data_IF_734981217491
#
_entry.id   IF_734981217491
#
_cell.length_a   1.000
_cell.length_b   1.000
_cell.length_c   1.000
_cell.angle_alpha   90.00
_cell.angle_beta   90.00
_cell.angle_gamma   90.00
#
_symmetry.space_group_name_H-M   'P 1'
#
loop_
_entity.id
_entity.type
_entity.pdbx_description
1 polymer ?
#
# COMPACT_ATOMS: atom_id res chain seq x y z
N UNK A 1 -12.02 -21.84 12.75
CA UNK A 1 -11.25 -21.98 11.88
C UNK A 1 -10.00 -22.96 12.53
N UNK A 2 -9.33 -23.76 12.05
CA UNK A 2 -8.15 -24.94 12.17
C UNK A 2 -7.22 -23.84 13.56
N UNK A 3 -6.69 -24.61 14.75
CA UNK A 3 -5.80 -23.86 15.29
C UNK A 3 -4.23 -23.81 14.28
N UNK A 4 -3.97 -22.15 14.62
CA UNK A 4 -3.02 -21.59 14.09
C UNK A 4 -3.23 -21.74 12.55
N UNK A 5 -3.41 -19.88 11.76
CA UNK A 5 -3.94 -19.50 10.81
C UNK A 5 -2.23 -19.10 10.64
N UNK A 6 -1.79 -20.76 9.47
CA UNK A 6 -0.10 -20.15 8.63
C UNK A 6 -0.52 -19.60 7.34
N UNK A 7 -0.70 -18.65 7.35
CA UNK A 7 -0.78 -17.95 5.79
C UNK A 7 -0.18 -16.79 5.75
N UNK A 8 1.32 -17.05 4.93
CA UNK A 8 1.93 -15.69 4.18
C UNK A 8 1.41 -15.14 3.67
N UNK A 9 0.15 -15.16 3.02
CA UNK A 9 -0.75 -13.83 2.15
C UNK A 9 -2.27 -14.31 2.46
N UNK A 10 -3.05 -13.00 2.07
CA UNK A 10 -4.19 -12.75 1.77
C UNK A 10 -4.70 -11.60 0.89
N UNK A 11 -5.63 -11.97 0.19
CA UNK A 11 -6.40 -10.96 -0.80
C UNK A 11 -7.42 -10.49 0.02
N UNK A 12 -7.87 -9.60 -0.82
CA UNK A 12 -8.77 -8.66 -0.26
C UNK A 12 -9.65 -7.41 -0.85
N UNK A 13 -10.80 -7.66 -1.10
CA UNK A 13 -11.71 -7.01 -2.41
C UNK A 13 -12.31 -5.82 -1.69
N UNK A 14 -12.26 -4.52 -2.68
CA UNK A 14 -13.04 -3.93 -2.00
C UNK A 14 -14.19 -3.55 -3.31
N UNK A 15 -15.31 -3.63 -3.08
CA UNK A 15 -16.93 -3.36 -3.91
C UNK A 15 -16.61 -2.15 -4.53
N UNK A 16 -17.03 -1.91 -5.42
CA UNK A 16 -17.22 -1.13 -6.46
C UNK A 16 -18.42 0.09 -5.46
N UNK A 17 -18.33 0.61 -4.03
CA UNK A 17 -19.04 1.51 -3.73
C UNK A 17 -18.41 3.20 -4.15
N UNK A 18 -19.22 4.17 -4.25
CA UNK A 18 -18.78 5.43 -4.06
C UNK A 18 -18.36 6.14 -2.70
N UNK A 19 -17.41 6.83 -3.23
CA UNK A 19 -16.62 7.10 -1.32
C UNK A 19 -15.77 5.91 -0.64
N UNK A 20 -15.57 5.12 -1.30
CA UNK A 20 -14.48 3.88 -1.01
C UNK A 20 -13.37 3.84 -0.94
N UNK A 21 -12.07 3.92 -0.21
CA UNK A 21 -11.14 3.65 -0.49
C UNK A 21 -10.58 2.70 -0.89
N UNK A 22 -9.75 3.01 -2.41
CA UNK A 22 -9.77 1.69 -3.13
C UNK A 22 -8.62 1.66 -3.16
N UNK A 23 -7.72 1.16 -1.67
CA UNK A 23 -6.39 0.99 -1.61
C UNK A 23 -5.86 0.65 0.03
N UNK A 24 -5.17 -0.10 -0.01
CA UNK A 24 -5.06 -0.78 1.58
C UNK A 24 -5.33 0.04 2.50
N UNK A 25 -5.89 -0.31 3.95
CA UNK A 25 -6.02 0.47 4.73
C UNK A 25 -4.73 0.55 5.71
N UNK A 26 -4.62 0.92 6.61
CA UNK A 26 -3.90 0.80 8.17
C UNK A 26 -4.03 -0.49 8.82
N UNK A 27 -5.29 -1.20 8.65
CA UNK A 27 -5.46 -2.49 9.61
C UNK A 27 -5.08 -3.20 8.66
N UNK A 28 -4.90 -3.12 6.96
CA UNK A 28 -4.48 -3.92 6.69
C UNK A 28 -2.84 -3.93 6.58
N UNK A 29 -2.19 -3.42 6.36
CA UNK A 29 -0.68 -3.00 6.41
C UNK A 29 -0.20 -3.49 7.68
N UNK A 30 -1.16 -3.57 9.12
CA UNK A 30 -1.06 -4.26 10.20
C UNK A 30 -1.01 -5.38 10.13
N UNK A 31 -2.18 -6.14 9.64
CA UNK A 31 -2.67 -7.65 9.37
C UNK A 31 -1.25 -8.17 8.46
N UNK A 32 -0.77 -7.44 7.47
CA UNK A 32 0.40 -8.03 6.90
C UNK A 32 1.21 -8.51 7.56
N UNK A 33 1.67 -7.23 8.49
CA UNK A 33 3.21 -6.94 8.63
C UNK A 33 2.97 -8.42 10.49
N UNK A 34 1.68 -8.12 10.86
CA UNK A 34 1.55 -8.84 12.12
C UNK A 34 1.73 -10.45 11.59
N UNK A 35 0.72 -10.66 10.70
CA UNK A 35 0.22 -11.85 10.83
C UNK A 35 1.16 -13.06 9.66
N UNK A 36 1.36 -12.03 7.93
CA UNK A 36 1.99 -12.58 7.04
C UNK A 36 3.53 -12.74 7.35
N UNK A 37 3.81 -11.38 7.64
CA UNK A 37 5.32 -11.21 7.63
C UNK A 37 5.72 -12.46 8.76
N UNK A 38 5.20 -11.96 10.32
CA UNK A 38 5.57 -12.48 10.75
C UNK A 38 5.61 -14.14 11.15
N UNK A 39 5.00 -14.49 10.37
CA UNK A 39 4.96 -15.98 10.53
C UNK A 39 5.44 -16.58 9.30
N UNK A 40 5.84 -15.67 8.09
CA UNK A 40 6.99 -16.21 6.84
C UNK A 40 8.16 -16.33 7.59
N UNK A 41 8.44 -15.13 8.66
CA UNK A 41 9.78 -14.91 9.75
C UNK A 41 9.89 -16.91 10.44
N UNK A 42 9.20 -16.95 11.12
CA UNK A 42 9.17 -18.36 12.04
C UNK A 42 8.94 -19.56 11.44
N UNK A 43 8.52 -19.78 9.87
CA UNK A 43 7.84 -20.80 9.23
C UNK A 43 8.39 -20.89 8.06
N UNK A 44 8.82 -20.08 7.47
CA UNK A 44 9.18 -19.72 5.94
C UNK A 44 10.54 -18.67 5.64
N UNK A 45 10.27 -18.16 4.40
CA UNK A 45 11.32 -16.91 4.34
C UNK A 45 9.71 -15.54 3.90
N UNK A 46 10.41 -14.47 4.87
CA UNK A 46 9.91 -13.10 5.02
C UNK A 46 9.27 -12.53 3.58
N UNK A 47 10.32 -12.99 2.54
CA UNK A 47 10.08 -12.67 1.25
C UNK A 47 9.24 -13.28 0.70
N UNK A 48 8.53 -14.30 1.03
CA UNK A 48 7.04 -14.91 0.49
C UNK A 48 6.28 -14.58 0.94
N UNK A 49 5.97 -13.63 2.28
CA UNK A 49 5.22 -12.76 2.45
C UNK A 49 4.55 -12.03 1.21
N UNK A 50 3.23 -11.69 1.08
CA UNK A 50 2.60 -10.99 0.15
C UNK A 50 1.48 -10.50 0.85
N UNK A 51 0.64 -9.32 0.21
CA UNK A 51 -0.65 -9.01 0.46
C UNK A 51 -1.03 -8.38 -0.39
N UNK A 52 -2.45 -8.55 -0.82
CA UNK A 52 -3.31 -7.57 -2.22
C UNK A 52 -4.07 -7.53 -1.64
N UNK A 53 -4.91 -5.99 -2.75
CA UNK A 53 -5.81 -5.55 -2.72
C UNK A 53 -6.65 -5.47 -4.03
N UNK A 54 -7.60 -6.06 -4.51
CA UNK A 54 -8.01 -6.17 -5.91
C UNK A 54 -9.14 -4.64 -5.57
N UNK A 55 -9.14 -4.05 -6.50
CA UNK A 55 -10.51 -2.86 -6.66
C UNK A 55 -10.98 -2.07 -7.87
N UNK A 56 -12.07 -1.59 -8.21
CA UNK A 56 -12.31 -1.02 -9.67
C UNK A 56 -11.04 -0.26 -9.87
N UNK A 57 -10.41 0.80 -8.96
CA UNK A 57 -9.48 1.75 -9.63
C UNK A 57 -8.05 1.12 -9.54
N UNK A 58 -7.65 0.23 -9.52
CA UNK A 58 -6.50 -0.64 -9.29
C UNK A 58 -6.48 -1.83 -8.35
N UNK A 59 -5.17 -2.36 -8.68
CA UNK A 59 -4.78 -3.68 -7.89
C UNK A 59 -3.64 -3.33 -7.26
N UNK A 60 -3.39 -3.68 -6.10
CA UNK A 60 -1.82 -3.22 -5.13
C UNK A 60 -1.49 -4.46 -4.52
N UNK A 61 -0.23 -4.83 -4.28
CA UNK A 61 0.01 -5.61 -3.55
C UNK A 61 1.57 -5.00 -2.65
N UNK A 62 1.16 -5.61 -1.34
CA UNK A 62 2.33 -5.32 -0.68
C UNK A 62 3.06 -6.54 -0.43
N UNK A 63 4.46 -5.85 -0.49
CA UNK A 63 5.44 -7.20 -0.15
C UNK A 63 6.35 -6.55 1.03
N UNK A 64 7.35 -7.32 1.74
CA UNK A 64 7.95 -7.33 2.69
C UNK A 64 9.81 -7.57 2.24
N UNK A 65 10.74 -6.88 2.09
CA UNK A 65 11.89 -7.36 2.22
C UNK A 65 12.77 -7.01 3.14
N UNK A 66 12.74 -6.78 4.20
CA UNK A 66 13.36 -6.15 5.36
C UNK A 66 13.42 -7.47 5.91
N UNK A 67 14.55 -7.29 7.34
CA UNK A 67 15.19 -7.89 7.96
C UNK A 67 14.24 -8.37 9.09
N UNK A 68 12.96 -8.32 9.15
CA UNK A 68 12.05 -7.71 10.37
C UNK A 68 12.36 -7.20 11.44
N UNK A 69 13.32 -6.49 11.92
CA UNK A 69 13.72 -5.56 12.54
C UNK A 69 12.49 -4.62 13.09
N UNK A 70 11.33 -4.48 13.22
CA UNK A 70 10.34 -3.58 13.50
C UNK A 70 9.74 -3.79 14.73
N UNK A 71 8.83 -3.03 15.56
CA UNK A 71 8.14 -3.79 16.58
C UNK A 71 6.40 -2.76 16.05
N UNK A 72 5.10 -3.35 16.59
CA UNK A 72 4.31 -2.84 16.20
C UNK A 72 3.58 -3.15 17.39
N UNK A 73 3.83 -2.27 18.71
CA UNK A 73 2.99 -2.68 19.82
C UNK A 73 2.74 -1.10 19.72
N UNK A 74 1.57 -0.90 20.45
CA UNK A 74 0.54 0.41 20.16
C UNK A 74 0.67 0.99 19.27
N UNK A 75 1.28 0.41 17.97
CA UNK A 75 1.46 1.58 16.44
C UNK A 75 0.00 1.57 16.00
N UNK A 76 -0.77 0.51 16.05
CA UNK A 76 -1.98 0.92 15.29
C UNK A 76 -2.90 2.09 15.11
N UNK A 77 -3.22 2.58 16.92
CA UNK A 77 -4.02 3.98 17.21
C UNK A 77 -3.47 4.77 16.22
N UNK A 78 -2.55 5.14 16.31
CA UNK A 78 -1.25 6.37 15.66
C UNK A 78 -1.18 6.09 13.94
N UNK A 79 -1.11 5.05 13.61
CA UNK A 79 -0.92 4.76 12.16
C UNK A 79 -2.59 4.91 11.51
N UNK A 80 -3.61 4.80 12.28
CA UNK A 80 -5.17 4.72 11.91
C UNK A 80 -5.11 6.47 12.05
N UNK A 81 -5.04 6.98 12.90
CA UNK A 81 -5.58 8.63 12.94
C UNK A 81 -4.70 9.30 12.28
N UNK A 82 -2.80 9.15 11.91
CA UNK A 82 -2.40 9.69 10.81
C UNK A 82 -3.10 9.36 9.41
N UNK A 83 -3.04 8.36 9.21
CA UNK A 83 -3.59 8.14 7.94
C UNK A 83 -5.74 8.22 7.62
N UNK A 84 -6.25 8.49 9.16
CA UNK A 84 -7.30 9.43 9.04
C UNK A 84 -7.50 10.69 8.39
N UNK A 85 -6.28 11.74 9.36
CA UNK A 85 -6.46 13.17 9.12
C UNK A 85 -6.00 13.06 7.73
N UNK A 86 -4.42 12.69 7.10
CA UNK A 86 -4.78 12.42 5.67
C UNK A 86 -5.78 12.70 5.11
N UNK A 87 -6.79 11.39 4.86
CA UNK A 87 -8.07 11.49 4.29
C UNK A 87 -8.95 12.51 4.34
N UNK A 88 -9.09 12.80 5.48
CA UNK A 88 -10.26 14.14 6.00
C UNK A 88 -9.64 15.65 5.18
N UNK A 89 -8.42 15.37 4.92
CA UNK A 89 -7.41 17.00 4.45
C UNK A 89 -7.69 16.40 2.53
N UNK A 90 -7.99 15.44 2.36
CA UNK A 90 -8.24 15.21 1.00
C UNK A 90 -10.09 15.70 0.62
N UNK A 91 -10.87 15.53 2.10
CA UNK A 91 -12.12 15.65 1.47
C UNK A 91 -12.35 17.04 1.78
N UNK A 92 -12.13 17.88 2.76
CA UNK A 92 -12.01 18.85 3.26
C UNK A 92 -11.51 19.68 1.79
N UNK A 93 -11.10 19.55 1.29
CA UNK A 93 -10.27 20.07 -0.05
C UNK A 93 -10.48 20.00 -1.23
N UNK A 94 -11.75 18.80 -0.97
CA UNK A 94 -12.43 18.55 -2.28
C UNK A 94 -11.40 17.84 -3.77
N UNK A 95 -10.52 17.30 -2.81
CA UNK A 95 -9.39 16.55 -3.54
C UNK A 95 -9.25 14.98 -3.71
N UNK A 96 -10.63 14.72 -3.42
CA UNK A 96 -10.82 13.46 -3.10
C UNK A 96 -10.15 12.45 -4.43
N UNK A 97 -9.59 11.92 -4.88
CA UNK A 97 -9.21 11.63 -6.42
C UNK A 97 -8.38 9.95 -6.04
N UNK A 98 -8.73 9.05 -6.68
CA UNK A 98 -7.72 8.09 -6.44
C UNK A 98 -5.78 8.32 -6.95
N UNK A 99 -5.88 8.92 -7.57
CA UNK A 99 -4.25 9.43 -7.74
C UNK A 99 -3.94 10.35 -5.60
N UNK A 100 -4.31 10.75 -5.66
CA UNK A 100 -4.55 11.94 -4.49
C UNK A 100 -4.11 10.23 -3.17
N UNK A 101 -5.30 9.57 -3.37
CA UNK A 101 -5.41 8.34 -1.94
C UNK A 101 -3.94 7.54 -2.35
N UNK A 102 -3.68 7.57 -3.83
CA UNK A 102 -2.19 6.24 -4.05
C UNK A 102 -1.35 7.31 -3.28
N UNK A 103 -1.03 8.79 -3.04
CA UNK A 103 -0.19 9.58 -2.72
C UNK A 103 -0.36 9.60 -1.25
N UNK A 104 -1.28 9.68 -0.58
CA UNK A 104 -1.49 9.85 1.27
C UNK A 104 -1.33 8.87 1.04
N UNK A 105 -1.70 7.47 0.68
CA UNK A 105 -0.88 5.62 1.61
C UNK A 105 0.36 5.90 1.11
N UNK A 106 1.47 6.57 0.48
CA UNK A 106 2.70 6.19 0.62
C UNK A 106 3.54 7.02 1.31
N UNK A 107 2.60 7.92 1.39
CA UNK A 107 3.26 9.48 2.36
C UNK A 107 3.20 8.70 4.16
N UNK A 108 2.17 8.15 3.68
CA UNK A 108 1.71 7.00 5.20
C UNK A 108 2.48 5.85 5.31
N UNK A 109 2.57 5.26 4.30
CA UNK A 109 3.91 4.48 4.62
C UNK A 109 5.14 4.72 4.77
N UNK A 110 5.72 6.12 4.04
CA UNK A 110 6.90 6.41 4.36
C UNK A 110 7.17 7.46 6.13
N UNK A 111 6.05 8.09 6.23
CA UNK A 111 6.42 9.12 7.25
C UNK A 111 5.78 8.61 8.69
N UNK A 112 4.33 7.45 8.75
CA UNK A 112 3.86 7.20 9.80
C UNK A 112 4.81 5.13 10.12
N UNK A 113 4.32 4.90 9.12
CA UNK A 113 4.80 3.73 9.06
C UNK A 113 6.17 3.51 9.35
N UNK A 114 7.05 3.97 7.97
CA UNK A 114 8.65 3.82 8.30
C UNK A 114 9.38 2.59 8.59
N UNK A 115 8.75 1.54 7.93
CA UNK A 115 9.50 0.12 8.56
C UNK A 115 10.66 0.11 7.12
N UNK A 116 11.37 -0.50 7.59
CA UNK A 116 12.43 -0.55 5.95
C UNK A 116 11.96 -1.97 5.34
N UNK A 117 12.37 -1.78 4.01
CA UNK A 117 11.73 -3.23 3.00
C UNK A 117 10.27 -3.64 3.06
N UNK A 118 9.31 -2.45 3.89
CA UNK A 118 7.99 -2.56 3.59
C UNK A 118 7.92 -1.86 2.19
N UNK A 119 6.89 -2.16 1.04
CA UNK A 119 7.08 -1.67 -0.34
C UNK A 119 5.49 -2.42 -0.63
N UNK A 120 5.08 -1.51 -1.52
CA UNK A 120 3.58 -1.14 -2.12
C UNK A 120 4.08 -1.08 -3.80
N UNK A 121 2.85 -2.23 -4.75
CA UNK A 121 3.20 -2.31 -5.98
C UNK A 121 1.75 -1.88 -6.20
N UNK A 122 1.44 -0.97 -7.47
CA UNK A 122 0.72 -1.23 -8.03
C UNK A 122 0.44 -2.29 -9.07
N UNK A 123 -0.38 -3.16 -9.54
CA UNK A 123 -0.27 -4.01 -10.18
C UNK A 123 -1.19 -3.85 -11.64
N UNK A 124 -0.69 -4.21 -12.92
CA UNK A 124 -1.43 -3.89 -14.10
C UNK A 124 -2.33 -4.68 -13.71
N UNK A 125 -3.80 -4.66 -14.27
CA UNK A 125 -5.02 -5.15 -14.06
C UNK A 125 -5.09 -6.09 -15.50
N UNK A 126 -4.41 -5.48 -16.59
CA UNK A 126 -4.44 -7.10 -17.63
C UNK A 126 -3.37 -7.85 -17.75
N UNK A 127 -2.43 -7.63 -17.20
CA UNK A 127 -1.02 -8.58 -16.93
C UNK A 127 -0.82 -9.46 -15.92
N UNK A 128 -1.23 -8.72 -14.69
CA UNK A 128 -0.91 -8.88 -13.53
C UNK A 128 0.46 -8.77 -12.76
N UNK A 129 0.80 -8.47 -13.84
CA UNK A 129 2.30 -8.16 -13.31
C UNK A 129 2.72 -6.23 -12.83
N UNK A 130 3.51 -6.58 -11.29
CA UNK A 130 3.92 -5.40 -11.26
C UNK A 130 4.23 -4.27 -12.19
N UNK A 131 3.35 -3.38 -11.79
CA UNK A 131 3.93 -1.87 -12.57
C UNK A 131 4.29 -0.96 -12.30
N UNK A 132 4.55 -0.46 -11.30
CA UNK A 132 5.19 0.55 -10.49
C UNK A 132 5.16 0.17 -8.98
N UNK A 133 6.53 0.91 -8.21
CA UNK A 133 6.73 0.59 -6.62
C UNK A 133 6.45 2.07 -6.09
N UNK A 134 5.09 2.11 -5.63
CA UNK A 134 4.50 3.66 -5.29
C UNK A 134 5.46 4.48 -4.55
N UNK A 135 6.61 3.10 -3.23
CA UNK A 135 7.47 3.65 -2.27
C UNK A 135 8.28 4.30 -2.72
N UNK A 136 9.11 4.02 -3.80
CA UNK A 136 10.23 4.72 -4.56
C UNK A 136 9.98 5.97 -5.63
N UNK A 137 8.57 6.54 -5.39
CA UNK A 137 8.57 8.06 -6.84
C UNK A 137 8.42 8.57 -5.42
N UNK A 138 9.83 9.29 -4.72
CA UNK A 138 10.02 10.71 -5.14
C UNK A 138 10.19 10.87 -6.66
N UNK A 139 8.78 12.16 -7.24
CA UNK A 139 8.84 13.08 -7.71
C UNK A 139 9.62 13.01 -9.19
N UNK A 140 10.01 11.66 -9.46
CA UNK A 140 10.94 11.37 -11.20
C UNK A 140 10.09 11.12 -12.42
N UNK A 141 8.72 10.59 -11.72
CA UNK A 141 7.86 9.87 -13.43
C UNK A 141 7.20 11.53 -13.94
N UNK A 142 6.54 11.86 -12.91
CA UNK A 142 5.96 13.20 -13.33
C UNK A 142 6.14 14.35 -13.98
N UNK A 143 7.69 14.59 -13.97
CA UNK A 143 8.73 15.61 -14.76
C UNK A 143 8.72 15.14 -15.94
N UNK A 144 8.99 13.80 -16.41
CA UNK A 144 9.10 12.86 -17.23
C UNK A 144 8.14 12.57 -18.23
N UNK A 145 6.67 12.57 -17.51
CA UNK A 145 5.76 12.71 -18.81
C UNK A 145 5.00 13.66 -19.03
N UNK A 146 5.58 14.95 -18.08
CA UNK A 146 5.16 16.57 -18.67
C UNK A 146 5.89 16.87 -19.58
N UNK A 147 7.09 16.83 -19.59
CA UNK A 147 8.34 17.25 -20.52
C UNK A 147 8.50 16.39 -21.71
N UNK A 148 7.99 14.86 -21.85
CA UNK A 148 7.76 14.08 -23.17
C UNK A 148 6.32 14.63 -23.62
N UNK A 149 5.34 14.98 -22.93
CA UNK A 149 4.03 15.16 -24.01
C UNK A 149 4.09 17.19 -24.12
N UNK A 150 5.22 17.59 -23.66
CA UNK A 150 4.77 19.75 -24.69
C UNK A 150 6.44 18.95 -25.19
N UNK A 151 6.51 18.41 -26.40
CA UNK A 151 8.04 17.86 -26.64
C UNK A 151 7.46 17.36 -28.04
N UNK A 152 6.55 17.15 -28.57
CA UNK A 152 5.63 16.84 -29.83
C UNK A 152 4.19 17.55 -30.35
N UNK A 153 4.98 19.08 -30.63
CA UNK A 153 4.10 20.14 -31.14
C UNK A 153 5.37 21.17 -31.74
N UNK A 154 5.82 20.43 -33.19
CA UNK A 154 6.10 20.82 -33.66
C UNK A 154 6.28 21.19 -35.18
#
# INVERSE_FOLDING_TARGET
MPEGNKYFAYIHVHLDKEGAIKIFSPADVHTFLLKCVRNAKEKGNMSDAYAMVITSQGNYMLKYSGNGGYTLAGQYSTWKESYDRKYLELIENNKLTQENIEKIFTQFLKETINISGLEVYKIDKTTGNPSINLNTTEKTILYTLYHVHNNILI
#
